data_IF_519588702817
#
_entry.id   IF_519588702817
#
_cell.length_a   1.000
_cell.length_b   1.000
_cell.length_c   1.000
_cell.angle_alpha   90.00
_cell.angle_beta   90.00
_cell.angle_gamma   90.00
#
_symmetry.space_group_name_H-M   'P 1'
#
loop_
_entity.id
_entity.type
_entity.pdbx_description
1 polymer ?
#
# COMPACT_ATOMS: atom_id res chain seq x y z
N UNK A 1 -18.37 -23.94 5.59
CA UNK A 1 -17.51 -22.25 5.48
C UNK A 1 -16.31 -22.26 4.76
N UNK A 2 -16.33 -21.53 3.97
CA UNK A 2 -14.86 -21.68 3.55
C UNK A 2 -13.74 -20.83 4.43
N UNK A 3 -12.59 -21.52 4.62
CA UNK A 3 -11.58 -21.56 5.30
C UNK A 3 -11.28 -20.54 4.49
N UNK A 4 -10.62 -20.19 3.28
CA UNK A 4 -10.22 -19.23 2.70
C UNK A 4 -10.88 -17.64 2.75
N UNK A 5 -12.16 -17.76 2.76
CA UNK A 5 -13.29 -16.68 3.21
C UNK A 5 -13.17 -16.23 4.55
N UNK A 6 -12.83 -17.16 5.27
CA UNK A 6 -12.97 -17.28 6.98
C UNK A 6 -11.10 -16.62 6.96
N UNK A 7 -10.45 -16.84 6.57
CA UNK A 7 -9.10 -16.34 6.27
C UNK A 7 -8.89 -14.95 5.97
N UNK A 8 -9.60 -14.31 4.74
CA UNK A 8 -9.83 -13.42 4.74
C UNK A 8 -10.14 -12.53 5.19
N UNK A 9 -11.37 -12.51 5.63
CA UNK A 9 -11.78 -11.85 6.72
C UNK A 9 -10.54 -10.95 7.51
N UNK A 10 -10.58 -12.35 8.40
CA UNK A 10 -9.82 -12.08 9.45
C UNK A 10 -8.63 -11.31 9.47
N UNK A 11 -8.07 -11.38 7.94
CA UNK A 11 -6.87 -10.54 7.93
C UNK A 11 -7.02 -9.34 7.43
N UNK A 12 -8.19 -9.15 7.06
CA UNK A 12 -8.36 -7.74 6.35
C UNK A 12 -9.24 -7.16 7.56
N UNK A 13 -9.43 -7.17 8.44
CA UNK A 13 -9.83 -7.07 10.23
C UNK A 13 -8.50 -6.72 10.80
N UNK A 14 -7.72 -7.48 10.97
CA UNK A 14 -6.59 -7.77 11.65
C UNK A 14 -5.20 -6.50 11.16
N UNK A 15 -5.24 -6.48 9.49
CA UNK A 15 -4.62 -5.59 9.11
C UNK A 15 -4.95 -4.28 9.28
N UNK A 16 -6.34 -4.31 9.35
CA UNK A 16 -7.11 -2.82 9.56
C UNK A 16 -6.85 -2.26 11.12
N UNK A 17 -6.59 -3.12 11.89
CA UNK A 17 -6.14 -3.07 13.55
C UNK A 17 -5.12 -2.82 13.24
N UNK A 18 -4.36 -3.17 13.04
CA UNK A 18 -2.70 -2.76 13.22
C UNK A 18 -2.22 -1.66 12.43
N UNK A 19 -3.22 -0.88 11.72
CA UNK A 19 -2.93 0.17 11.08
C UNK A 19 -3.39 1.18 12.49
N UNK A 20 -4.80 1.05 13.35
CA UNK A 20 -5.52 1.48 14.29
C UNK A 20 -4.21 2.00 15.32
N UNK A 21 -3.85 0.62 15.50
CA UNK A 21 -2.75 0.51 17.17
C UNK A 21 -1.49 1.32 16.38
N UNK A 22 -0.74 1.58 15.41
CA UNK A 22 0.36 2.43 15.01
C UNK A 22 -0.31 3.56 15.49
N UNK A 23 -1.18 4.13 14.42
CA UNK A 23 -2.13 5.51 14.88
C UNK A 23 -2.16 6.04 16.03
N UNK A 24 -2.89 4.98 17.10
CA UNK A 24 -3.22 5.39 18.44
C UNK A 24 -1.90 5.00 19.42
N UNK A 25 -0.85 4.39 19.60
CA UNK A 25 0.49 4.11 19.88
C UNK A 25 1.30 5.16 19.96
N UNK A 26 1.28 6.15 18.73
CA UNK A 26 2.32 7.56 18.43
C UNK A 26 1.45 8.72 19.24
N UNK A 27 0.40 8.67 18.90
CA UNK A 27 -0.60 9.98 19.30
C UNK A 27 -0.88 9.45 20.70
N UNK A 28 -0.92 8.51 21.67
CA UNK A 28 -1.61 8.28 22.99
C UNK A 28 -0.58 7.14 23.41
N UNK A 29 0.73 7.39 23.84
CA UNK A 29 1.86 6.68 24.20
C UNK A 29 1.38 5.85 25.22
N UNK A 30 0.92 4.85 25.50
CA UNK A 30 0.95 3.82 26.48
C UNK A 30 1.74 3.28 27.40
N UNK A 31 3.00 2.92 27.12
CA UNK A 31 4.48 2.94 28.13
C UNK A 31 5.46 4.04 28.46
N UNK A 32 5.43 4.07 29.75
CA UNK A 32 6.58 5.22 30.66
C UNK A 32 8.00 5.29 29.63
N UNK A 33 8.19 6.74 29.81
CA UNK A 33 9.36 7.13 28.88
C UNK A 33 9.46 6.70 27.54
N UNK A 34 8.31 6.24 26.65
CA UNK A 34 8.41 5.98 25.32
C UNK A 34 8.43 7.54 24.48
N UNK A 35 7.85 8.49 25.01
CA UNK A 35 7.28 9.38 24.26
C UNK A 35 9.03 10.18 23.89
N UNK A 36 9.64 9.91 24.88
CA UNK A 36 11.10 10.72 24.57
C UNK A 36 11.84 9.79 23.77
N UNK A 37 11.74 8.18 23.68
CA UNK A 37 12.56 7.25 22.86
C UNK A 37 11.91 7.60 21.05
N UNK A 38 12.19 8.72 20.19
CA UNK A 38 11.84 8.23 19.23
C UNK A 38 12.32 7.62 18.19
N UNK A 39 12.96 6.99 18.39
CA UNK A 39 13.86 5.95 17.53
C UNK A 39 12.56 4.79 17.97
N UNK A 40 11.75 4.46 19.16
CA UNK A 40 11.15 3.51 19.32
C UNK A 40 9.81 3.59 18.47
N UNK A 41 9.76 5.00 18.66
CA UNK A 41 8.21 5.48 18.27
C UNK A 41 8.08 4.98 16.70
N UNK A 42 9.14 5.29 16.20
CA UNK A 42 9.36 5.21 14.50
C UNK A 42 9.10 3.94 14.21
N UNK A 43 9.84 2.97 14.80
CA UNK A 43 10.07 2.08 14.32
C UNK A 43 8.81 1.01 14.72
N UNK A 44 8.24 1.46 15.83
CA UNK A 44 7.04 0.86 16.29
C UNK A 44 5.54 1.25 14.82
N UNK A 45 5.49 2.65 14.67
CA UNK A 45 4.95 2.98 13.87
C UNK A 45 5.12 2.49 12.19
N UNK A 46 6.12 2.56 11.99
CA UNK A 46 6.57 2.10 10.67
C UNK A 46 5.93 0.70 10.89
N UNK A 47 6.73 0.04 11.37
CA UNK A 47 6.86 -1.57 11.62
C UNK A 47 4.88 -2.19 11.48
N UNK A 48 4.34 -1.75 12.34
CA UNK A 48 2.36 -1.91 12.46
C UNK A 48 2.14 -1.35 10.84
N UNK A 49 2.64 -0.83 10.18
CA UNK A 49 1.90 0.11 8.97
C UNK A 49 2.71 -0.88 7.99
N UNK A 50 3.84 -1.78 8.26
CA UNK A 50 4.15 -2.74 7.24
C UNK A 50 3.39 -3.82 7.14
N UNK A 51 3.54 -4.38 8.49
CA UNK A 51 2.10 -5.73 8.63
C UNK A 51 1.18 -5.39 8.50
N UNK A 52 0.15 -4.42 8.55
CA UNK A 52 -0.70 -4.39 8.13
C UNK A 52 -0.17 -4.26 6.19
N UNK A 53 -0.11 -3.77 5.66
CA UNK A 53 0.39 -3.68 4.45
C UNK A 53 0.24 -5.37 3.53
N UNK A 54 1.53 -6.17 4.63
CA UNK A 54 1.27 -7.46 4.22
C UNK A 54 0.34 -8.35 4.50
N UNK A 55 -0.79 -7.89 5.38
CA UNK A 55 -2.00 -8.39 6.10
C UNK A 55 -2.71 -8.45 5.10
N UNK A 56 -3.55 -7.00 4.98
CA UNK A 56 -4.29 -6.27 3.62
C UNK A 56 -4.27 -6.99 2.15
N UNK A 57 -3.03 -6.74 1.73
CA UNK A 57 -2.78 -8.09 0.91
C UNK A 57 -2.98 -9.15 0.72
N UNK A 58 -2.73 -10.24 1.84
CA UNK A 58 -2.87 -11.32 2.01
C UNK A 58 -4.79 -11.32 2.05
N UNK A 59 -5.15 -10.59 2.77
CA UNK A 59 -6.74 -10.53 2.80
C UNK A 59 -7.52 -10.88 1.14
N UNK A 60 -6.80 -9.79 0.37
CA UNK A 60 -7.27 -9.62 -0.91
C UNK A 60 -7.09 -11.16 -1.85
N UNK A 61 -6.06 -11.66 -1.61
CA UNK A 61 -5.34 -13.09 -2.06
C UNK A 61 -6.11 -14.54 -1.87
N UNK A 62 -6.27 -14.70 -0.52
CA UNK A 62 -7.26 -15.44 -0.18
C UNK A 62 -9.10 -15.04 -0.16
N UNK A 63 -9.56 -13.73 -0.42
CA UNK A 63 -10.82 -13.37 -1.10
C UNK A 63 -10.51 -13.70 -2.79
N UNK A 64 -9.46 -14.29 -3.37
CA UNK A 64 -9.60 -14.22 -4.47
C UNK A 64 -9.22 -15.35 -4.53
N UNK A 65 -8.43 -17.03 -4.00
CA UNK A 65 -8.86 -17.81 -3.87
C UNK A 65 -10.21 -18.31 -3.34
N UNK A 66 -10.84 -18.10 -2.53
CA UNK A 66 -12.13 -18.09 -2.16
C UNK A 66 -13.18 -18.24 -3.71
N UNK A 67 -13.14 -17.19 -4.22
CA UNK A 67 -13.84 -16.68 -5.70
C UNK A 67 -13.48 -18.15 -6.45
N UNK A 68 -11.96 -18.41 -6.63
CA UNK A 68 -11.90 -19.32 -7.59
C UNK A 68 -12.11 -21.21 -6.82
N UNK A 69 -11.90 -21.21 -6.24
CA UNK A 69 -11.62 -22.05 -5.53
C UNK A 69 -13.22 -22.99 -4.87
N UNK A 70 -13.38 -22.08 -3.61
CA UNK A 70 -14.61 -22.22 -3.11
C UNK A 70 -16.18 -22.01 -3.41
N UNK A 71 -16.26 -20.60 -4.45
CA UNK A 71 -17.57 -19.66 -4.79
C UNK A 71 -17.94 -20.83 -5.87
N UNK A 72 -19.76 -20.91 -5.23
CA UNK A 72 -20.03 -21.81 -6.01
C UNK A 72 -21.77 -21.00 -6.31
N UNK A 73 -21.93 -20.42 -7.68
CA UNK A 73 -23.27 -19.78 -7.95
C UNK A 73 -24.01 -20.27 -8.08
N UNK A 74 -24.39 -21.63 -8.46
CA UNK A 74 -25.54 -22.05 -8.32
C UNK A 74 -26.40 -22.37 -7.19
N UNK A 75 -25.41 -22.04 -5.79
CA UNK A 75 -26.25 -22.14 -4.55
C UNK A 75 -26.36 -20.64 -3.38
N UNK A 76 -25.87 -19.90 -4.75
CA UNK A 76 -25.79 -18.19 -4.27
C UNK A 76 -26.42 -17.00 -5.05
N UNK A 77 -27.23 -17.90 -5.28
CA UNK A 77 -28.10 -16.63 -6.45
C UNK A 77 -28.97 -15.37 -5.82
N UNK A 78 -28.28 -14.29 -6.59
CA UNK A 78 -28.92 -13.21 -6.00
C UNK A 78 -28.72 -12.92 -4.59
N UNK A 79 -28.01 -13.30 -3.66
CA UNK A 79 -26.95 -12.86 -2.57
C UNK A 79 -26.51 -11.71 -3.09
N UNK A 80 -26.00 -11.10 -1.56
CA UNK A 80 -24.78 -10.06 -1.62
C UNK A 80 -23.68 -10.01 -2.75
N UNK A 81 -23.53 -11.13 -2.60
CA UNK A 81 -22.10 -11.23 -3.65
C UNK A 81 -22.27 -11.42 -5.14
N UNK A 82 -23.29 -12.35 -5.60
CA UNK A 82 -24.12 -12.26 -6.85
C UNK A 82 -24.03 -10.95 -7.40
N UNK A 83 -25.01 -10.21 -7.14
CA UNK A 83 -25.29 -8.58 -7.04
C UNK A 83 -23.78 -7.88 -6.98
N UNK A 84 -22.81 -7.82 -6.45
CA UNK A 84 -21.60 -6.87 -6.25
C UNK A 84 -20.67 -7.58 -7.81
N UNK A 85 -20.86 -9.46 -7.94
CA UNK A 85 -20.04 -9.33 -9.53
C UNK A 85 -21.15 -9.06 -10.06
N UNK A 86 -22.49 -9.08 -10.55
CA UNK A 86 -23.11 -8.04 -11.45
C UNK A 86 -22.56 -7.01 -11.58
N UNK A 87 -22.64 -6.26 -10.86
CA UNK A 87 -22.17 -4.95 -11.39
C UNK A 87 -20.72 -4.42 -11.08
N UNK A 88 -19.82 -5.32 -11.51
CA UNK A 88 -18.50 -5.55 -11.18
C UNK A 88 -17.66 -4.12 -12.02
N UNK A 89 -17.99 -4.11 -13.05
CA UNK A 89 -17.45 -3.48 -14.33
C UNK A 89 -17.71 -1.90 -13.62
N UNK A 90 -18.99 -1.48 -13.31
CA UNK A 90 -19.48 -0.36 -12.67
C UNK A 90 -18.38 0.22 -11.44
N UNK A 91 -18.74 -0.88 -10.47
CA UNK A 91 -17.19 -0.50 -9.59
C UNK A 91 -15.99 -0.30 -9.80
N UNK A 92 -15.26 -0.90 -10.88
CA UNK A 92 -13.89 -0.78 -11.39
C UNK A 92 -13.65 0.35 -12.07
N UNK A 93 -14.70 1.05 -13.03
CA UNK A 93 -14.69 2.18 -13.77
C UNK A 93 -14.84 3.24 -12.74
N UNK A 94 -15.76 3.47 -11.87
CA UNK A 94 -15.96 4.70 -11.13
C UNK A 94 -14.74 4.30 -9.90
N UNK A 95 -13.94 2.78 -9.77
CA UNK A 95 -12.61 3.00 -8.59
C UNK A 95 -11.37 3.41 -9.46
N UNK A 96 -11.26 3.28 -10.80
CA UNK A 96 -10.84 3.89 -11.74
C UNK A 96 -10.67 5.22 -11.89
N UNK A 97 -11.77 5.94 -12.01
CA UNK A 97 -11.85 7.14 -12.19
C UNK A 97 -11.33 7.94 -10.86
N UNK A 98 -11.95 7.22 -9.76
CA UNK A 98 -11.20 7.85 -8.68
C UNK A 98 -9.97 7.65 -8.14
N UNK A 99 -9.43 6.45 -8.79
CA UNK A 99 -8.09 6.78 -9.00
C UNK A 99 -6.92 7.84 -9.55
N UNK A 100 -7.64 7.99 -11.00
CA UNK A 100 -7.02 8.92 -11.91
C UNK A 100 -7.19 10.17 -11.34
N UNK A 101 -8.82 10.64 -10.58
CA UNK A 101 -8.73 12.00 -10.40
C UNK A 101 -8.28 12.44 -9.07
N UNK A 102 -7.86 11.27 -8.29
CA UNK A 102 -7.08 11.25 -6.73
C UNK A 102 -5.56 11.80 -7.07
N UNK A 103 -4.86 11.14 -8.79
CA UNK A 103 -3.87 11.46 -8.90
C UNK A 103 -3.30 12.53 -9.54
N UNK A 104 -4.29 12.90 -10.08
CA UNK A 104 -4.16 14.56 -11.21
C UNK A 104 -4.26 15.47 -9.71
N UNK A 105 -5.23 15.73 -8.64
CA UNK A 105 -5.45 15.93 -7.95
C UNK A 105 -4.49 16.16 -6.48
N UNK A 106 -3.93 14.95 -6.06
CA UNK A 106 -2.53 14.77 -5.69
C UNK A 106 -1.47 15.28 -5.58
N UNK A 107 -0.48 14.34 -6.45
CA UNK A 107 0.52 13.93 -6.78
C UNK A 107 0.72 15.23 -8.32
N UNK A 108 -0.39 15.54 -8.94
CA UNK A 108 -0.37 17.03 -9.65
C UNK A 108 0.11 18.26 -8.98
N UNK A 109 -0.41 18.11 -7.82
CA UNK A 109 0.23 19.14 -7.54
C UNK A 109 0.90 19.09 -6.91
N UNK A 110 1.97 18.41 -6.34
CA UNK A 110 3.79 18.45 -6.63
C UNK A 110 4.34 18.71 -7.48
N UNK A 111 3.72 17.90 -8.87
CA UNK A 111 4.16 18.30 -10.00
C UNK A 111 4.44 20.20 -10.68
N UNK A 112 2.99 20.44 -9.98
CA UNK A 112 2.54 22.15 -10.21
C UNK A 112 4.08 22.94 -9.20
N UNK A 113 3.99 22.41 -8.09
CA UNK A 113 5.11 23.01 -7.03
C UNK A 113 6.37 23.53 -7.83
N UNK A 114 6.43 22.32 -7.88
CA UNK A 114 8.08 22.37 -8.32
C UNK A 114 8.25 22.93 -9.83
N UNK A 115 6.98 22.88 -11.17
CA UNK A 115 6.99 23.81 -11.87
C UNK A 115 7.04 25.54 -11.61
N UNK A 116 6.13 25.59 -10.61
CA UNK A 116 5.97 26.93 -10.25
C UNK A 116 7.23 27.31 -9.49
N UNK A 117 8.28 26.27 -8.30
CA UNK A 117 8.76 26.76 -7.88
C UNK A 117 10.54 26.83 -8.76
N UNK A 118 10.71 25.97 -10.00
CA UNK A 118 11.66 26.07 -10.39
C UNK A 118 11.76 27.58 -11.99
N UNK A 119 10.13 27.53 -12.29
CA UNK A 119 10.29 29.45 -12.58
C UNK A 119 9.97 30.65 -11.28
N UNK A 120 10.23 30.13 -10.59
CA UNK A 120 10.66 31.28 -9.92
C UNK A 120 9.17 32.37 -9.31
N UNK A 121 8.03 31.65 -9.30
CA UNK A 121 6.81 31.90 -9.06
C UNK A 121 5.90 31.62 -7.82
N UNK A 122 6.48 31.45 -6.33
CA UNK A 122 6.03 31.42 -5.31
C UNK A 122 4.94 31.22 -4.63
N UNK A 123 4.74 32.62 -5.27
CA UNK A 123 2.80 33.25 -4.97
C UNK A 123 1.97 32.62 -5.69
N UNK A 124 2.16 31.84 -6.61
CA UNK A 124 1.38 30.66 -7.23
C UNK A 124 1.09 29.19 -6.87
N UNK A 125 1.77 28.62 -5.87
CA UNK A 125 2.07 27.52 -5.24
C UNK A 125 0.94 27.67 -3.89
N UNK A 126 0.40 26.35 -4.03
CA UNK A 126 -0.60 25.68 -3.40
C UNK A 126 0.12 25.59 -1.70
N UNK A 127 0.42 26.26 -0.61
CA UNK A 127 1.26 26.65 0.67
C UNK A 127 0.61 27.62 1.76
N UNK A 128 0.63 27.55 2.71
CA UNK A 128 0.36 28.09 3.66
C UNK A 128 0.39 29.90 3.97
N UNK A 129 1.54 30.39 3.05
CA UNK A 129 1.58 31.53 2.47
C UNK A 129 1.14 31.98 0.97
N UNK A 130 0.46 31.09 0.41
CA UNK A 130 0.27 31.51 -0.80
C UNK A 130 -1.34 31.23 -0.88
N UNK A 131 -1.31 30.27 -1.92
CA UNK A 131 -2.94 29.52 -2.37
C UNK A 131 -3.10 28.83 -1.34
N UNK A 132 -3.74 28.89 -0.19
CA UNK A 132 -4.29 27.62 0.56
C UNK A 132 -5.13 26.69 0.78
N UNK A 133 -4.92 25.26 0.77
CA UNK A 133 -6.05 24.38 0.98
C UNK A 133 -5.62 23.54 1.97
N UNK A 134 -6.31 24.13 2.59
CA UNK A 134 -6.48 23.76 4.37
C UNK A 134 -7.77 22.76 4.66
N UNK A 135 -7.44 21.60 5.39
CA UNK A 135 -7.64 20.36 5.83
C UNK A 135 -9.43 20.70 6.73
N UNK A 136 -9.93 21.70 6.94
CA UNK A 136 -10.76 22.50 7.42
C UNK A 136 -11.46 21.14 8.54
N UNK A 137 -11.90 20.07 7.49
CA UNK A 137 -12.73 19.11 8.88
C UNK A 137 -11.97 18.41 9.50
N UNK A 138 -10.29 17.78 9.16
CA UNK A 138 -9.80 17.29 9.95
C UNK A 138 -9.17 18.59 11.12
N UNK A 139 -9.27 19.98 11.13
CA UNK A 139 -9.32 20.99 11.90
C UNK A 139 -10.55 20.78 12.78
N UNK A 140 -11.37 21.12 12.33
CA UNK A 140 -12.74 20.67 12.79
C UNK A 140 -13.28 19.65 13.95
N UNK A 141 -13.01 18.69 13.67
CA UNK A 141 -12.59 17.30 13.94
C UNK A 141 -11.61 17.59 15.66
N UNK A 142 -10.33 17.93 15.31
CA UNK A 142 -9.48 18.16 16.50
C UNK A 142 -9.82 19.32 17.15
N UNK A 143 -10.43 20.28 17.10
CA UNK A 143 -11.43 21.32 18.17
C UNK A 143 -12.34 20.93 18.61
N UNK A 144 -13.11 20.28 18.23
CA UNK A 144 -14.17 19.51 18.92
C UNK A 144 -13.55 18.64 19.62
N UNK A 145 -12.49 17.80 19.57
CA UNK A 145 -11.82 16.67 21.14
C UNK A 145 -11.06 17.71 21.97
N UNK A 146 -10.40 19.27 21.30
CA UNK A 146 -10.25 20.16 22.21
C UNK A 146 -11.02 20.72 23.11
N UNK A 147 -12.24 20.66 22.75
CA UNK A 147 -13.64 21.41 23.66
C UNK A 147 -14.31 20.22 23.93
N UNK A 148 -13.84 18.96 23.98
CA UNK A 148 -14.73 18.01 24.49
C UNK A 148 -14.47 17.63 26.15
N UNK A 149 -13.65 18.32 26.97
CA UNK A 149 -13.23 17.91 27.85
C UNK A 149 -14.42 19.42 29.14
N UNK A 150 -14.97 18.17 29.99
CA UNK A 150 -15.72 19.26 31.07
C UNK A 150 -17.27 19.85 30.11
N UNK A 151 -17.25 19.76 28.94
CA UNK A 151 -19.01 19.90 28.14
C UNK A 151 -18.89 18.49 27.34
N UNK A 152 -18.90 17.50 26.29
CA UNK A 152 -19.67 16.88 25.57
C UNK A 152 -18.63 15.47 26.60
N UNK A 153 -17.83 15.77 27.42
CA UNK A 153 -17.33 14.64 28.04
C UNK A 153 -16.97 14.94 29.70
N UNK A 154 -17.87 15.37 30.11
CA UNK A 154 -18.18 16.00 31.92
C UNK A 154 -17.48 15.14 32.74
N UNK A 155 -16.82 14.21 32.45
CA UNK A 155 -16.29 13.56 33.53
C UNK A 155 -14.31 13.41 33.42
N UNK A 156 -14.86 14.04 32.14
CA UNK A 156 -12.98 13.97 31.74
C UNK A 156 -12.38 15.35 31.57
N UNK A 157 -11.09 15.57 32.35
CA UNK A 157 -10.18 16.69 32.78
C UNK A 157 -9.18 16.98 31.70
N UNK A 158 -9.03 16.48 30.85
CA UNK A 158 -7.83 16.53 29.58
C UNK A 158 -8.26 16.14 28.32
N UNK A 159 -8.17 16.59 27.41
CA UNK A 159 -8.47 16.08 26.06
C UNK A 159 -7.84 14.36 26.10
N UNK A 160 -8.40 13.81 25.35
CA UNK A 160 -7.53 12.36 24.42
C UNK A 160 -6.51 12.09 24.26
N UNK A 161 -5.80 13.44 23.90
CA UNK A 161 -4.24 13.15 23.32
C UNK A 161 -3.96 15.00 23.16
N UNK A 162 -2.63 15.01 23.75
CA UNK A 162 -2.24 16.34 23.72
C UNK A 162 -1.67 16.70 21.92
N UNK A 163 -1.74 15.80 21.16
CA UNK A 163 -1.57 16.03 19.51
C UNK A 163 -2.36 16.54 18.94
N UNK A 164 -3.67 17.25 19.41
CA UNK A 164 -5.27 17.53 19.02
C UNK A 164 -5.24 19.25 19.58
N UNK A 165 -3.92 19.43 20.14
CA UNK A 165 -4.28 21.67 20.26
C UNK A 165 -4.73 21.19 22.12
N UNK A 166 -4.74 20.69 22.67
CA UNK A 166 -5.44 21.26 23.89
C UNK A 166 -4.78 21.32 25.38
N UNK A 167 -3.44 21.42 25.50
CA UNK A 167 -2.44 21.24 25.89
C UNK A 167 -0.77 21.61 25.69
N UNK A 168 -0.40 22.65 26.61
CA UNK A 168 1.10 22.65 26.46
C UNK A 168 2.03 21.86 26.59
N UNK A 169 3.23 22.04 25.59
CA UNK A 169 4.74 21.02 25.11
C UNK A 169 4.27 20.34 26.45
N UNK A 170 4.40 19.17 26.32
CA UNK A 170 5.18 17.86 27.86
C UNK A 170 6.09 17.87 27.51
N UNK A 171 7.23 18.00 28.00
CA UNK A 171 8.64 17.61 28.14
C UNK A 171 9.35 16.59 29.55
N UNK A 172 9.99 15.72 29.12
CA UNK A 172 10.52 14.75 29.73
C UNK A 172 12.05 14.74 29.96
N UNK A 173 12.68 14.96 30.74
CA UNK A 173 14.37 15.07 30.76
C UNK A 173 15.01 16.22 29.48
N UNK A 174 14.39 17.23 29.13
CA UNK A 174 14.45 17.88 28.19
C UNK A 174 14.48 17.58 27.03
N UNK A 175 13.70 16.36 26.62
CA UNK A 175 13.01 16.18 24.89
C UNK A 175 11.22 16.55 25.11
N UNK A 176 11.25 16.78 24.07
CA UNK A 176 9.60 16.74 23.97
C UNK A 176 8.90 15.32 23.91
N UNK A 177 8.25 15.33 24.67
CA UNK A 177 7.67 14.25 24.94
C UNK A 177 6.05 14.25 23.88
N UNK A 178 5.52 14.75 23.67
CA UNK A 178 4.19 15.24 22.99
C UNK A 178 3.75 16.92 23.10
N UNK A 179 4.03 17.00 21.80
CA UNK A 179 2.78 18.71 21.15
C UNK A 179 1.95 18.67 20.41
N UNK A 180 0.70 19.60 20.63
CA UNK A 180 0.16 19.94 19.44
C UNK A 180 0.85 19.55 17.70
N UNK A 181 -0.52 18.99 17.04
CA UNK A 181 0.50 18.37 15.95
C UNK A 181 -0.61 19.51 14.54
N UNK A 182 -0.21 20.90 14.15
CA UNK A 182 -1.25 21.76 13.84
C UNK A 182 -0.89 21.09 11.97
N UNK A 183 -2.28 20.93 11.69
CA UNK A 183 -2.81 20.74 10.13
C UNK A 183 -2.59 21.83 9.50
N UNK A 184 -1.78 21.89 8.14
CA UNK A 184 -1.87 22.95 7.32
C UNK A 184 -1.87 22.15 5.82
N UNK A 185 -1.65 22.67 4.50
CA UNK A 185 -1.56 22.84 3.82
C UNK A 185 -0.96 21.35 2.79
N UNK A 186 0.18 21.50 3.58
CA UNK A 186 1.29 20.23 3.70
C UNK A 186 0.49 18.85 4.09
N UNK A 187 -0.07 19.04 5.20
CA UNK A 187 -0.85 18.22 5.60
C UNK A 187 -2.34 17.70 4.79
N UNK A 188 -2.72 18.54 4.04
CA UNK A 188 -3.91 18.09 3.25
C UNK A 188 -3.55 17.40 2.25
N UNK A 189 -2.24 17.64 1.44
CA UNK A 189 -1.56 17.50 -0.25
C UNK A 189 -1.42 16.18 0.11
N UNK A 190 -0.25 15.91 1.82
CA UNK A 190 -0.07 13.79 1.80
C UNK A 190 -1.03 13.50 1.98
N UNK A 191 -1.94 14.00 2.74
CA UNK A 191 -3.84 13.16 3.08
C UNK A 191 -3.97 12.30 1.64
N UNK A 192 -3.86 13.35 1.01
CA UNK A 192 -4.50 12.78 -0.82
C UNK A 192 -3.78 11.97 -1.91
N UNK A 193 -2.33 11.92 -1.04
CA UNK A 193 -1.77 10.86 -1.62
C UNK A 193 -1.87 9.63 -1.04
N UNK A 194 -1.77 9.69 0.38
CA UNK A 194 -2.71 8.49 0.96
C UNK A 194 -3.74 8.11 0.77
N UNK A 195 -4.97 8.98 -0.08
CA UNK A 195 -5.79 7.93 -0.35
C UNK A 195 -5.87 8.06 -1.80
N UNK A 196 -4.61 8.21 -2.65
CA UNK A 196 -4.36 7.90 -4.06
C UNK A 196 -3.86 6.75 -3.93
N UNK A 197 -2.83 6.29 -2.84
CA UNK A 197 -2.13 5.02 -3.06
C UNK A 197 -2.97 3.94 -2.14
N UNK A 198 -3.87 4.31 -1.63
CA UNK A 198 -4.25 3.58 -0.80
C UNK A 198 -5.75 2.87 -2.20
N UNK A 199 -6.38 3.70 -2.66
CA UNK A 199 -7.53 3.72 -3.46
C UNK A 199 -6.66 2.64 -5.04
N UNK A 200 -5.78 3.02 -5.15
CA UNK A 200 -4.66 2.01 -6.22
C UNK A 200 -4.33 0.98 -5.81
N UNK A 201 -3.91 0.62 -4.64
CA UNK A 201 -3.93 -0.60 -3.71
C UNK A 201 -5.61 -1.31 -3.54
N UNK A 202 -6.21 -0.76 -3.98
CA UNK A 202 -7.82 -1.64 -4.13
C UNK A 202 -8.41 -2.23 -5.60
N UNK A 203 -7.87 -0.97 -6.21
CA UNK A 203 -7.92 -1.05 -7.68
C UNK A 203 -6.96 -2.31 -8.33
N UNK A 204 -7.34 -3.56 -7.46
CA UNK A 204 -6.29 -4.83 -8.02
C UNK A 204 -7.60 -5.69 -8.77
N UNK A 205 -8.76 -5.72 -9.31
CA UNK A 205 -10.01 -6.59 -9.71
C UNK A 205 -9.50 -6.44 -11.17
N UNK A 206 -9.38 -7.95 -11.68
CA UNK A 206 -9.03 -8.17 -12.78
C UNK A 206 -10.93 -8.90 -13.17
N UNK A 207 -11.42 -8.78 -13.71
CA UNK A 207 -12.43 -9.40 -14.31
C UNK A 207 -12.43 -10.35 -15.17
N UNK A 208 -13.11 -11.42 -14.69
CA UNK A 208 -13.04 -12.46 -15.80
C UNK A 208 -14.43 -12.61 -16.66
N UNK A 209 -14.68 -12.80 -18.01
CA UNK A 209 -15.62 -12.92 -18.32
C UNK A 209 -16.29 -14.26 -18.29
N UNK A 210 -17.75 -14.16 -18.68
CA UNK A 210 -18.47 -15.47 -18.29
C UNK A 210 -17.90 -16.83 -19.88
N UNK A 211 -16.35 -16.39 -20.42
CA UNK A 211 -16.07 -17.42 -21.01
C UNK A 211 -14.11 -17.69 -20.46
N UNK A 212 -14.32 -17.47 -19.33
CA UNK A 212 -12.79 -17.66 -18.70
C UNK A 212 -11.98 -16.62 -19.24
N UNK A 213 -12.41 -15.54 -20.03
CA UNK A 213 -10.77 -14.28 -20.41
C UNK A 213 -11.00 -13.39 -19.13
N UNK A 214 -9.61 -13.17 -18.67
CA UNK A 214 -9.17 -12.17 -17.62
C UNK A 214 -8.93 -10.91 -18.56
N UNK A 215 -10.02 -9.83 -18.03
CA UNK A 215 -9.40 -8.79 -18.38
C UNK A 215 -9.24 -7.32 -17.42
N UNK A 216 -8.07 -6.99 -17.46
CA UNK A 216 -7.71 -5.70 -16.07
C UNK A 216 -7.91 -4.64 -16.93
N UNK A 217 -8.49 -3.87 -15.84
CA UNK A 217 -8.84 -2.43 -15.33
C UNK A 217 -8.35 -1.19 -16.45
N UNK A 218 -7.27 -1.33 -17.19
CA UNK A 218 -6.85 -0.94 -18.48
C UNK A 218 -7.08 -1.71 -19.79
N UNK A 219 -8.76 -1.95 -19.76
CA UNK A 219 -9.22 -2.29 -20.95
C UNK A 219 -8.50 -3.49 -22.47
N UNK A 220 -7.73 -4.12 -22.04
CA UNK A 220 -6.85 -4.87 -22.80
C UNK A 220 -5.46 -3.69 -23.72
N UNK A 221 -5.12 -2.58 -22.91
CA UNK A 221 -4.27 -2.08 -22.92
C UNK A 221 -2.75 -3.24 -23.17
N UNK A 222 -3.04 -4.28 -22.49
CA UNK A 222 -1.78 -5.11 -23.62
C UNK A 222 -1.58 -5.26 -24.58
N UNK A 223 -2.06 -4.73 -25.15
CA UNK A 223 -2.10 -3.91 -26.54
C UNK A 223 -0.98 -2.94 -27.30
N UNK A 224 -1.33 -1.97 -25.93
CA UNK A 224 0.16 -0.35 -26.28
C UNK A 224 0.73 -1.07 -25.19
N UNK A 225 0.22 -1.45 -23.94
CA UNK A 225 1.60 -1.70 -23.03
C UNK A 225 2.89 -2.90 -23.33
N UNK A 226 2.32 -3.61 -24.06
CA UNK A 226 3.20 -4.16 -25.12
C UNK A 226 4.30 -3.66 -26.63
N UNK A 227 4.17 -2.40 -26.55
CA UNK A 227 4.75 -1.93 -27.61
C UNK A 227 6.27 -1.26 -26.69
N UNK A 228 5.94 -1.08 -25.09
CA UNK A 228 7.69 -0.97 -24.30
C UNK A 228 8.24 -2.22 -24.79
N UNK A 229 9.81 -2.27 -25.28
CA UNK A 229 10.51 -3.14 -25.23
C UNK A 229 10.80 -3.39 -24.22
N UNK A 230 10.85 -2.91 -22.95
CA UNK A 230 10.88 -3.29 -21.31
C UNK A 230 10.06 -4.67 -21.23
N UNK A 231 8.53 -4.39 -21.45
CA UNK A 231 7.90 -5.24 -21.10
C UNK A 231 7.91 -7.04 -21.79
N UNK A 232 8.40 -7.35 -23.69
CA UNK A 232 8.78 -8.23 -24.20
C UNK A 232 10.82 -8.56 -23.40
N UNK A 233 11.14 -7.62 -23.08
CA UNK A 233 13.11 -8.12 -22.48
C UNK A 233 12.37 -8.40 -21.05
N UNK A 234 11.86 -8.51 -20.32
CA UNK A 234 11.60 -8.92 -19.06
C UNK A 234 10.30 -10.15 -18.73
N UNK A 235 9.97 -10.03 -19.35
CA UNK A 235 8.52 -11.74 -19.27
C UNK A 235 8.72 -12.66 -20.36
N UNK A 236 8.80 -12.12 -21.24
CA UNK A 236 9.49 -13.48 -22.57
C UNK A 236 11.01 -13.44 -23.09
N UNK A 237 11.66 -12.66 -23.65
CA UNK A 237 12.92 -12.70 -23.46
C UNK A 237 13.69 -13.29 -22.15
N UNK A 238 13.72 -12.82 -21.32
CA UNK A 238 14.58 -13.30 -20.19
C UNK A 238 14.13 -14.22 -19.84
N UNK A 239 12.65 -14.75 -19.43
CA UNK A 239 12.26 -16.70 -19.27
C UNK A 239 13.19 -17.51 -20.47
N UNK A 240 12.92 -16.97 -21.83
CA UNK A 240 13.83 -17.67 -22.53
C UNK A 240 15.41 -17.60 -22.84
N UNK A 241 15.95 -16.34 -22.72
CA UNK A 241 17.53 -16.33 -22.40
C UNK A 241 17.98 -17.00 -21.57
N UNK A 242 17.04 -16.85 -20.31
CA UNK A 242 17.71 -17.98 -19.17
C UNK A 242 18.04 -19.37 -19.11
N UNK A 243 16.99 -19.99 -19.83
CA UNK A 243 16.76 -21.30 -20.56
C UNK A 243 18.50 -21.53 -21.29
N UNK A 244 18.21 -20.63 -22.58
CA UNK A 244 18.93 -20.48 -23.36
C UNK A 244 19.96 -20.52 -23.06
N UNK A 245 20.79 -19.54 -22.22
CA UNK A 245 21.98 -19.64 -21.51
C UNK A 245 22.40 -20.90 -20.17
N UNK A 246 21.36 -21.53 -19.85
CA UNK A 246 21.46 -22.56 -18.79
C UNK A 246 22.05 -23.81 -19.59
N UNK A 247 21.16 -24.08 -20.70
CA UNK A 247 21.86 -24.73 -21.80
C UNK A 247 22.79 -24.89 -22.10
N UNK A 248 23.34 -23.55 -22.45
CA UNK A 248 24.87 -23.37 -22.77
C UNK A 248 25.97 -23.75 -22.12
N UNK A 249 25.50 -23.10 -20.93
CA UNK A 249 26.52 -23.70 -19.02
C UNK A 249 26.35 -25.33 -19.21
N UNK A 250 25.14 -26.06 -19.25
CA UNK A 250 24.88 -27.54 -18.98
C UNK A 250 25.99 -28.08 -20.56
N UNK A 251 25.88 -28.07 -21.92
CA UNK A 251 26.82 -27.91 -22.24
C UNK A 251 28.37 -28.02 -22.22
N UNK A 252 28.57 -26.74 -21.74
CA UNK A 252 30.09 -26.62 -21.40
C UNK A 252 30.17 -27.30 -20.08
N UNK A 253 29.67 -27.58 -19.00
CA UNK A 253 30.11 -28.27 -17.85
C UNK A 253 30.12 -30.18 -18.59
N UNK A 254 29.59 -30.03 -19.53
CA UNK A 254 29.65 -31.75 -19.69
C UNK A 254 30.72 -32.23 -20.73
N UNK A 255 31.26 -31.09 -21.28
CA UNK A 255 32.72 -30.99 -22.12
C UNK A 255 33.96 -30.76 -20.99
N UNK A 256 33.78 -30.10 -19.66
CA UNK A 256 34.60 -30.04 -19.12
C UNK A 256 35.38 -31.53 -18.29
N UNK A 257 36.88 -31.23 -18.69
CA UNK A 257 37.07 -32.85 -18.15
C UNK A 257 37.17 -33.22 -16.98
N UNK A 258 37.36 -31.88 -15.47
CA UNK A 258 37.37 -32.42 -14.50
C UNK A 258 35.87 -32.46 -14.36
N UNK A 259 34.76 -31.56 -14.86
CA UNK A 259 33.39 -31.21 -14.39
C UNK A 259 32.29 -32.45 -14.94
N UNK A 260 32.80 -32.82 -15.85
CA UNK A 260 32.22 -34.05 -16.09
C UNK A 260 31.93 -34.97 -15.46
N UNK A 261 32.65 -35.29 -14.19
CA UNK A 261 32.66 -36.57 -13.40
C UNK A 261 31.85 -36.26 -12.42
N UNK A 262 31.44 -34.53 -11.94
CA UNK A 262 30.07 -34.45 -11.32
C UNK A 262 29.18 -34.32 -12.04
N UNK A 263 28.23 -35.13 -12.13
CA UNK A 263 26.84 -34.97 -13.03
C UNK A 263 25.73 -34.85 -11.83
N UNK A 264 24.54 -33.79 -12.42
CA UNK A 264 23.84 -33.64 -11.93
C UNK A 264 22.87 -34.34 -11.60
N UNK A 265 22.00 -34.49 -10.63
CA UNK A 265 21.07 -35.43 -10.33
C UNK A 265 19.57 -35.18 -10.82
N UNK A 266 19.07 -33.70 -11.19
CA UNK A 266 18.21 -33.19 -11.51
C UNK A 266 18.54 -32.14 -12.79
N UNK A 267 18.11 -32.11 -14.30
CA UNK A 267 18.65 -31.57 -14.83
C UNK A 267 18.39 -29.54 -14.81
N UNK A 268 19.27 -28.71 -14.43
CA UNK A 268 19.12 -27.34 -14.32
C UNK A 268 17.97 -26.86 -15.80
N UNK A 269 17.46 -26.20 -15.03
CA UNK A 269 16.02 -25.24 -15.83
C UNK A 269 16.14 -24.17 -15.29
N UNK A 270 16.25 -23.04 -15.95
CA UNK A 270 15.30 -21.62 -15.14
C UNK A 270 13.68 -21.65 -14.69
N UNK A 271 14.09 -21.21 -13.41
CA UNK A 271 12.76 -20.63 -12.98
C UNK A 271 11.28 -20.44 -13.57
N UNK A 272 10.23 -21.00 -13.52
CA UNK A 272 9.45 -20.57 -14.02
C UNK A 272 8.87 -19.04 -14.23
N UNK A 273 7.77 -18.69 -15.13
CA UNK A 273 7.59 -16.91 -15.23
C UNK A 273 7.06 -16.91 -13.61
N UNK A 274 5.54 -17.98 -12.99
CA UNK A 274 5.31 -17.26 -11.41
C UNK A 274 6.66 -17.22 -10.18
N UNK A 275 7.29 -18.46 -10.38
CA UNK A 275 8.75 -18.18 -9.52
C UNK A 275 9.20 -16.92 -9.80
N UNK A 276 10.03 -16.77 -10.96
CA UNK A 276 10.72 -15.30 -11.28
C UNK A 276 10.12 -14.50 -10.56
N UNK A 277 8.54 -14.21 -10.90
CA UNK A 277 7.37 -12.91 -10.19
C UNK A 277 7.83 -12.78 -8.81
N UNK A 278 7.56 -13.97 -8.21
CA UNK A 278 7.85 -14.26 -6.76
C UNK A 278 8.98 -13.99 -6.38
N UNK A 279 9.84 -14.19 -6.81
CA UNK A 279 11.17 -14.40 -6.21
C UNK A 279 12.14 -12.75 -6.43
N UNK A 280 11.14 -12.13 -7.84
CA UNK A 280 11.81 -11.03 -7.97
C UNK A 280 11.00 -9.91 -7.06
N UNK A 281 9.89 -10.08 -6.70
CA UNK A 281 8.63 -9.68 -5.77
C UNK A 281 9.44 -9.79 -4.04
N UNK A 282 10.13 -10.98 -4.40
CA UNK A 282 10.27 -10.93 -2.76
C UNK A 282 11.73 -10.70 -2.20
N UNK A 283 12.66 -10.26 -3.46
CA UNK A 283 13.99 -8.89 -3.00
C UNK A 283 13.87 -8.02 -3.39
N UNK A 284 12.40 -7.68 -4.19
CA UNK A 284 12.59 -5.72 -4.61
C UNK A 284 12.00 -5.65 -2.38
N UNK A 285 10.72 -6.83 -2.73
CA UNK A 285 10.12 -6.29 -0.86
C UNK A 285 11.02 -5.92 0.51
N UNK A 286 11.69 -7.42 0.16
CA UNK A 286 12.79 -7.29 1.41
C UNK A 286 14.00 -5.98 1.32
N UNK A 287 14.45 -5.97 0.10
CA UNK A 287 15.50 -5.04 -0.32
C UNK A 287 14.60 -3.22 0.31
N UNK A 288 13.55 -3.34 -0.36
CA UNK A 288 13.08 -2.09 0.29
C UNK A 288 12.34 -2.18 1.65
N UNK A 289 12.36 -3.29 2.38
CA UNK A 289 12.29 -2.90 4.29
C UNK A 289 13.47 -3.14 4.16
N UNK A 290 14.39 -3.28 4.27
CA UNK A 290 15.41 -3.18 5.07
C UNK A 290 16.37 -1.79 4.50
N UNK A 291 16.14 -1.33 3.62
CA UNK A 291 16.87 0.01 3.34
C UNK A 291 16.40 0.86 4.07
N UNK A 292 15.00 0.72 3.46
CA UNK A 292 14.12 2.01 4.79
C UNK A 292 14.01 1.78 6.28
N UNK A 293 14.53 0.71 6.75
CA UNK A 293 14.76 0.30 7.88
C UNK A 293 16.30 0.68 8.75
N UNK A 294 16.49 0.41 7.53
CA UNK A 294 18.50 1.08 7.81
C UNK A 294 18.42 2.59 8.04
N UNK A 295 17.93 3.42 6.96
CA UNK A 295 17.91 5.29 6.85
C UNK A 295 16.97 5.22 8.14
#
# INVERSE_FOLDING_TARGET
MSWHAQLSLNLAMLGSLTIVVAHHMYSMLPYPYLATDYGTQLSLFTHHMWIDGFLIVGAVVHATIFMVRDYKPTTRYNDLIDRVLRHRDAIISHLNWACVFLGFHSFGLYIHHDTMSALGHPQDMFSDTAIQLQPVFAQWIQNTYVLAPSATAPGVTTSISLTWGSGDLLAVGGKVALLPIPLGTTDFSVRHIHAFTIHVTSDVWGSISNQGVVTHIMGGNFAQSSITINGWLRDFLWAQASQELIETLAWTHERTPLASFMRWRDKPVAVSIVQARLVGLAHFSVGYIFTYAAF
#
